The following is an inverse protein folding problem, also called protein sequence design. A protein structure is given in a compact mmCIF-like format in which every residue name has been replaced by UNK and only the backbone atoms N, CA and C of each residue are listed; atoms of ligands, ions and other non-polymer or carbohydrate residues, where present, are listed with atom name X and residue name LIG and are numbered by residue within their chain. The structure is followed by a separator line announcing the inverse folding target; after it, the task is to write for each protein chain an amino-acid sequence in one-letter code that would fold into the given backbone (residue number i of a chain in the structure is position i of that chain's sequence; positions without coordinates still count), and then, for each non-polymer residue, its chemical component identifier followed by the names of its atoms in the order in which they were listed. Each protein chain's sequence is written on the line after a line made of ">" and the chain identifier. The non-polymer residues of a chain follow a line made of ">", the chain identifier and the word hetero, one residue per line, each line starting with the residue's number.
data_IF_910735667052
#
_entry.id   IF_910735667052
#
_cell.length_a   1.000
_cell.length_b   1.000
_cell.length_c   1.000
_cell.angle_alpha   90.00
_cell.angle_beta   90.00
_cell.angle_gamma   90.00
#
_symmetry.space_group_name_H-M   'P 1'
#
loop_
_entity.id
_entity.type
_entity.pdbx_description
1 polymer ?
#
# COMPACT_ATOMS: atom_id res chain seq x y z
N UNK A 1 -16.73 29.41 -7.86
CA UNK A 1 -16.84 29.65 -6.43
C UNK A 1 -17.55 29.19 -5.41
N UNK A 2 -17.69 28.13 -5.09
CA UNK A 2 -18.83 27.30 -4.22
C UNK A 2 -18.08 26.86 -2.88
N UNK A 3 -18.23 26.91 -1.76
CA UNK A 3 -17.39 26.81 -0.64
C UNK A 3 -18.42 25.73 -0.03
N UNK A 4 -17.70 24.40 0.10
CA UNK A 4 -18.01 23.33 0.84
C UNK A 4 -17.86 23.64 2.41
N UNK A 5 -18.23 24.05 3.46
CA UNK A 5 -18.41 24.35 4.92
C UNK A 5 -18.78 22.65 5.32
N UNK A 6 -18.03 22.00 5.98
CA UNK A 6 -18.15 20.55 6.48
C UNK A 6 -18.26 21.44 8.10
N UNK A 7 -19.44 20.80 8.94
CA UNK A 7 -19.93 21.29 10.04
C UNK A 7 -19.37 19.88 10.74
N UNK A 8 -18.75 20.69 11.51
CA UNK A 8 -18.10 19.05 12.82
C UNK A 8 -19.28 19.18 13.88
N UNK A 9 -19.81 18.03 14.26
CA UNK A 9 -20.65 18.16 15.13
C UNK A 9 -20.06 17.58 16.44
N UNK A 10 -19.73 17.50 17.61
CA UNK A 10 -19.31 17.38 18.86
C UNK A 10 -20.67 16.80 19.43
N UNK A 11 -20.62 15.78 19.62
CA UNK A 11 -21.19 14.99 20.59
C UNK A 11 -20.67 14.87 21.94
N UNK A 12 -21.37 15.95 22.68
CA UNK A 12 -20.76 15.71 24.21
C UNK A 12 -21.88 14.13 25.16
N UNK A 13 -21.24 13.54 25.44
CA UNK A 13 -21.90 12.29 26.25
C UNK A 13 -21.67 12.55 27.94
N UNK A 14 -22.83 12.63 28.30
CA UNK A 14 -23.15 12.91 29.81
C UNK A 14 -21.82 11.73 31.07
N UNK A 15 -21.56 12.04 31.92
CA UNK A 15 -20.62 11.20 32.72
C UNK A 15 -22.00 11.20 33.98
N UNK A 16 -22.96 9.25 33.91
CA UNK A 16 -23.58 9.12 35.32
C UNK A 16 -22.75 8.41 35.87
N UNK A 17 -22.23 9.23 37.31
CA UNK A 17 -21.83 8.18 38.10
C UNK A 17 -22.80 7.75 39.32
N UNK A 18 -22.38 6.37 39.60
CA UNK A 18 -23.51 5.60 40.80
C UNK A 18 -23.23 4.34 41.33
N UNK A 19 -22.75 4.79 42.70
CA UNK A 19 -22.79 3.83 44.07
C UNK A 19 -22.73 1.97 43.46
N UNK A 20 -21.77 1.46 44.66
CA UNK A 20 -21.51 0.27 45.16
C UNK A 20 -22.82 -0.20 46.18
N UNK A 21 -22.78 -1.31 45.96
CA UNK A 21 -23.92 -1.95 46.96
C UNK A 21 -23.14 -3.28 47.49
N UNK A 22 -22.62 -3.56 48.58
CA UNK A 22 -22.32 -4.14 49.00
C UNK A 22 -23.60 -5.46 49.19
N UNK A 23 -23.38 -6.80 48.97
CA UNK A 23 -24.17 -7.98 49.54
C UNK A 23 -23.36 -8.68 50.15
N UNK A 24 -23.58 -9.12 51.73
CA UNK A 24 -22.89 -9.68 52.63
C UNK A 24 -23.36 -11.12 52.43
N UNK A 25 -22.59 -12.10 52.16
CA UNK A 25 -22.64 -13.76 52.80
C UNK A 25 -23.80 -14.66 52.87
N UNK A 26 -23.82 -15.86 52.07
CA UNK A 26 -23.96 -17.25 53.15
C UNK A 26 -24.18 -17.86 52.40
N UNK A 27 -23.50 -19.31 52.71
CA UNK A 27 -24.02 -20.68 52.79
C UNK A 27 -23.81 -21.75 51.89
N UNK A 28 -22.92 -22.60 51.37
CA UNK A 28 -22.48 -23.85 51.29
C UNK A 28 -23.85 -24.48 50.09
N UNK A 29 -23.27 -24.99 49.10
CA UNK A 29 -23.87 -25.93 48.30
C UNK A 29 -22.99 -26.34 46.90
N UNK A 30 -22.26 -27.51 47.45
CA UNK A 30 -21.36 -27.91 46.19
C UNK A 30 -21.80 -28.25 44.75
N UNK A 31 -21.08 -27.15 43.91
CA UNK A 31 -21.73 -26.94 42.30
C UNK A 31 -20.08 -27.32 41.80
N UNK A 32 -19.96 -28.61 41.06
CA UNK A 32 -19.03 -28.95 39.91
C UNK A 32 -18.60 -27.94 39.26
N UNK A 33 -17.16 -27.29 39.67
CA UNK A 33 -16.60 -25.97 38.60
C UNK A 33 -16.78 -26.82 37.46
N UNK A 34 -17.38 -26.92 36.49
CA UNK A 34 -17.12 -26.60 34.75
C UNK A 34 -16.40 -25.49 34.56
N UNK A 35 -14.87 -25.59 34.89
CA UNK A 35 -13.68 -24.78 34.01
C UNK A 35 -14.20 -25.27 32.51
N UNK A 36 -15.22 -23.99 31.97
CA UNK A 36 -14.97 -23.89 30.41
C UNK A 36 -13.30 -23.51 30.03
N UNK A 37 -13.32 -24.05 29.79
CA UNK A 37 -12.00 -24.17 29.14
C UNK A 37 -12.29 -22.38 28.25
N UNK A 38 -11.87 -21.24 28.80
CA UNK A 38 -11.99 -19.83 27.84
C UNK A 38 -11.07 -20.26 26.74
N UNK A 39 -12.06 -20.53 25.45
CA UNK A 39 -11.06 -20.67 24.22
C UNK A 39 -10.14 -19.50 23.71
N UNK A 40 -8.67 -19.76 24.23
CA UNK A 40 -8.34 -18.25 23.90
C UNK A 40 -8.32 -18.51 21.78
N UNK A 41 -9.01 -17.69 21.55
CA UNK A 41 -9.12 -17.35 20.34
C UNK A 41 -7.75 -17.12 19.86
N UNK A 42 -7.12 -17.83 19.14
CA UNK A 42 -5.63 -17.94 18.44
C UNK A 42 -5.91 -16.48 17.48
N UNK A 43 -5.97 -15.67 17.55
CA UNK A 43 -5.80 -14.42 16.36
C UNK A 43 -5.15 -14.79 15.23
N UNK A 44 -5.53 -15.11 13.81
CA UNK A 44 -5.07 -15.40 12.94
C UNK A 44 -3.45 -14.21 12.12
N UNK A 45 -2.50 -14.69 12.21
CA UNK A 45 -1.42 -13.67 12.15
C UNK A 45 -1.74 -13.54 10.58
N UNK A 46 -1.12 -12.13 10.65
CA UNK A 46 -1.02 -12.03 8.76
C UNK A 46 -0.44 -12.20 8.14
N UNK A 47 -0.34 -12.71 6.72
CA UNK A 47 0.17 -13.66 5.94
C UNK A 47 1.62 -12.78 5.61
N UNK A 48 2.78 -12.83 6.05
CA UNK A 48 3.97 -12.20 5.77
C UNK A 48 4.70 -12.91 4.56
N UNK A 49 4.69 -13.87 4.13
CA UNK A 49 5.58 -14.32 2.81
C UNK A 49 4.56 -14.74 1.85
N UNK A 50 4.25 -14.61 0.54
CA UNK A 50 3.75 -14.64 -0.36
C UNK A 50 4.86 -14.23 -1.96
N UNK A 51 4.26 -14.73 -2.89
CA UNK A 51 4.91 -15.01 -4.29
C UNK A 51 4.45 -14.03 -4.96
N UNK A 52 5.32 -13.43 -6.05
CA UNK A 52 4.92 -12.45 -7.36
C UNK A 52 5.18 -12.91 -8.27
N UNK A 53 4.77 -12.88 -9.43
CA UNK A 53 5.37 -13.38 -10.54
C UNK A 53 6.62 -13.39 -11.20
N UNK A 54 7.78 -13.11 -9.95
CA UNK A 54 9.12 -12.75 -10.31
C UNK A 54 10.04 -13.22 -9.20
N UNK A 55 9.38 -13.96 -7.85
CA UNK A 55 9.47 -14.15 -6.48
C UNK A 55 9.44 -14.22 -5.60
N UNK A 56 9.93 -14.76 -4.74
CA UNK A 56 9.24 -14.61 -3.26
C UNK A 56 8.98 -13.39 -2.57
N UNK A 57 8.44 -13.04 -1.76
CA UNK A 57 8.75 -11.80 -1.05
C UNK A 57 7.76 -12.19 0.18
N UNK A 58 8.95 -10.97 1.37
CA UNK A 58 8.34 -11.56 2.94
C UNK A 58 8.06 -10.15 3.45
N UNK A 59 6.52 -9.49 3.93
CA UNK A 59 6.48 -8.14 4.46
C UNK A 59 6.61 -8.53 5.83
N UNK A 60 6.26 -7.60 6.08
CA UNK A 60 6.71 -6.86 8.17
C UNK A 60 5.12 -6.68 8.46
N UNK A 61 5.40 -7.71 9.87
CA UNK A 61 3.88 -7.06 10.51
C UNK A 61 4.01 -5.34 10.88
N UNK A 62 2.77 -4.93 10.65
CA UNK A 62 2.08 -3.79 11.28
C UNK A 62 0.99 -3.85 12.26
N UNK A 63 1.75 -3.69 13.63
CA UNK A 63 0.61 -4.16 14.61
C UNK A 63 -0.08 -5.42 14.35
N UNK A 64 -0.99 -6.15 14.94
CA UNK A 64 -1.19 -7.30 15.02
C UNK A 64 -2.09 -7.89 13.75
N UNK A 65 -2.79 -6.62 13.09
CA UNK A 65 -3.53 -6.91 12.14
C UNK A 65 -2.91 -6.46 10.07
N UNK A 66 -2.28 -6.08 10.37
CA UNK A 66 -1.86 -5.64 8.82
C UNK A 66 -0.15 -6.59 8.59
N UNK A 67 -0.50 -6.74 7.26
CA UNK A 67 0.77 -7.36 6.72
C UNK A 67 1.45 -6.12 5.58
N UNK A 68 2.49 -5.74 5.89
CA UNK A 68 3.00 -4.79 5.09
C UNK A 68 4.04 -4.79 4.07
N UNK A 69 4.30 -4.86 2.81
CA UNK A 69 5.05 -5.25 1.89
C UNK A 69 6.05 -3.77 1.82
N UNK A 70 6.99 -3.21 1.78
CA UNK A 70 7.27 -1.37 1.28
C UNK A 70 7.90 -1.59 0.07
N UNK A 71 8.45 -1.94 -0.99
CA UNK A 71 9.40 -2.12 -1.97
C UNK A 71 9.16 -3.27 -2.92
N UNK A 72 8.19 -3.79 -3.16
CA UNK A 72 8.19 -4.90 -4.62
C UNK A 72 8.55 -3.63 -6.10
N UNK A 73 9.53 -3.97 -6.42
CA UNK A 73 9.41 -4.27 -8.06
C UNK A 73 8.61 -4.10 -9.25
N UNK A 74 7.55 -3.90 -9.43
CA UNK A 74 6.44 -4.09 -10.40
C UNK A 74 7.37 -3.34 -11.44
N UNK A 75 8.83 -3.25 -12.21
CA UNK A 75 9.16 -2.98 -13.66
C UNK A 75 10.54 -2.93 -13.16
N UNK A 76 11.23 -3.19 -14.51
CA UNK A 76 12.88 -3.02 -14.50
C UNK A 76 13.11 -1.17 -13.99
N UNK A 77 14.17 -1.67 -13.40
CA UNK A 77 14.85 0.33 -13.31
C UNK A 77 14.86 0.84 -14.32
N UNK A 78 14.41 1.73 -14.36
CA UNK A 78 14.15 2.71 -15.78
C UNK A 78 16.19 3.51 -15.99
N UNK A 79 16.67 3.24 -16.33
CA UNK A 79 17.81 3.46 -16.14
C UNK A 79 18.84 3.03 -17.20
N UNK A 80 19.55 3.79 -17.42
CA UNK A 80 20.22 4.04 -18.69
C UNK A 80 20.01 3.66 -19.51
N UNK A 81 19.89 2.87 -20.92
CA UNK A 81 19.19 2.56 -21.72
C UNK A 81 17.75 2.64 -21.74
N UNK A 82 17.04 2.02 -20.45
CA UNK A 82 15.72 2.12 -20.14
C UNK A 82 15.75 3.81 -19.48
N UNK A 83 15.69 4.79 -19.70
CA UNK A 83 15.64 6.11 -19.42
C UNK A 83 14.55 6.42 -20.24
N UNK A 84 13.43 7.00 -19.91
CA UNK A 84 12.67 7.26 -21.35
C UNK A 84 12.12 6.74 -22.06
N UNK A 85 11.98 5.58 -21.74
CA UNK A 85 11.40 4.39 -22.72
C UNK A 85 10.18 3.97 -21.45
N UNK A 86 9.21 3.09 -22.22
CA UNK A 86 7.97 2.58 -21.67
C UNK A 86 8.49 1.45 -20.61
N UNK A 87 8.13 1.21 -19.53
CA UNK A 87 8.35 0.37 -18.49
C UNK A 87 8.95 -0.78 -18.88
N UNK A 88 9.84 -1.77 -18.67
CA UNK A 88 10.01 -3.23 -19.43
C UNK A 88 9.69 -4.19 -18.25
N UNK A 89 9.57 -5.40 -17.85
CA UNK A 89 9.44 -6.51 -17.20
C UNK A 89 10.82 -5.98 -16.04
N UNK A 90 10.31 -6.53 -14.62
CA UNK A 90 11.15 -6.47 -13.97
C UNK A 90 12.08 -8.16 -14.02
N UNK A 91 13.39 -7.96 -13.41
CA UNK A 91 14.04 -9.42 -13.57
C UNK A 91 13.62 -10.16 -12.28
N UNK A 92 13.17 -11.65 -12.39
CA UNK A 92 13.17 -12.84 -11.30
C UNK A 92 14.48 -12.87 -10.35
N UNK A 93 14.27 -12.82 -9.29
CA UNK A 93 15.31 -12.75 -8.45
C UNK A 93 15.06 -14.54 -7.98
N UNK A 94 16.35 -15.35 -7.31
CA UNK A 94 16.05 -16.24 -6.07
C UNK A 94 15.97 -15.60 -5.03
N UNK A 95 15.41 -16.58 -4.35
CA UNK A 95 15.44 -16.80 -2.57
C UNK A 95 14.28 -15.83 -2.45
N UNK A 96 14.18 -15.45 -1.21
CA UNK A 96 13.11 -14.49 -0.40
C UNK A 96 13.78 -12.54 -0.45
N UNK A 97 12.76 -11.94 -1.17
CA UNK A 97 13.29 -10.55 -1.28
C UNK A 97 12.37 -9.93 0.32
N UNK A 98 13.10 -9.17 1.45
CA UNK A 98 12.64 -8.65 1.92
C UNK A 98 12.01 -7.18 2.00
N UNK A 99 10.33 -7.22 2.16
CA UNK A 99 10.19 -5.46 1.80
C UNK A 99 9.89 -4.82 2.95
N UNK A 100 10.78 -4.50 3.83
CA UNK A 100 10.51 -3.73 4.82
C UNK A 100 10.82 -2.48 4.82
N UNK A 101 11.45 -2.05 4.20
CA UNK A 101 11.71 -0.35 3.90
C UNK A 101 11.36 -0.57 2.70
N UNK A 102 10.49 1.24 2.50
CA UNK A 102 10.35 1.82 1.24
C UNK A 102 11.42 1.66 -0.01
N UNK A 103 10.91 1.51 -0.90
CA UNK A 103 11.59 1.77 -2.63
C UNK A 103 11.99 3.33 -1.94
N UNK A 104 12.92 3.64 -3.02
CA UNK A 104 13.60 5.32 -3.38
C UNK A 104 12.85 5.95 -4.25
N UNK A 105 12.43 7.34 -3.94
CA UNK A 105 11.38 7.79 -4.04
C UNK A 105 12.22 8.20 -6.05
N UNK A 106 11.29 8.90 -7.14
CA UNK A 106 12.10 9.30 -8.25
C UNK A 106 12.68 10.60 -7.87
N UNK A 107 13.37 10.75 -8.49
CA UNK A 107 13.89 12.31 -8.22
C UNK A 107 13.14 13.34 -8.53
N UNK A 108 13.36 13.89 -7.66
CA UNK A 108 12.60 15.58 -7.22
C UNK A 108 13.43 16.19 -6.78
N UNK A 109 12.69 17.48 -6.46
CA UNK A 109 13.32 18.65 -5.45
C UNK A 109 13.21 18.49 -3.98
N UNK A 110 14.56 18.68 -3.40
CA UNK A 110 14.70 18.32 -2.19
C UNK A 110 14.22 19.09 -1.34
N UNK A 111 13.69 19.03 0.09
CA UNK A 111 12.47 19.50 1.00
C UNK A 111 12.63 18.98 2.51
N UNK A 112 12.65 19.57 3.47
CA UNK A 112 12.96 19.45 4.76
C UNK A 112 12.24 17.72 5.14
N UNK A 113 12.67 16.54 5.48
CA UNK A 113 12.48 15.43 5.45
C UNK A 113 12.01 14.36 3.84
N UNK A 114 13.03 15.00 3.13
CA UNK A 114 12.80 14.31 1.52
C UNK A 114 14.40 14.88 0.83
N UNK A 115 15.64 14.57 1.27
CA UNK A 115 16.95 14.56 0.64
C UNK A 115 17.09 13.45 -0.26
N UNK A 116 18.11 13.83 -1.14
CA UNK A 116 18.75 13.15 -2.14
C UNK A 116 19.12 11.88 -2.49
N UNK A 117 19.56 11.63 -1.07
CA UNK A 117 20.09 10.37 -0.98
C UNK A 117 18.64 8.94 -0.64
N UNK A 118 17.26 9.86 -0.35
CA UNK A 118 16.09 9.19 -0.57
C UNK A 118 15.96 8.61 -1.99
N UNK A 119 16.30 9.20 -3.10
CA UNK A 119 15.81 9.43 -4.52
C UNK A 119 16.70 8.70 -4.91
N UNK A 120 16.43 7.88 -6.30
CA UNK A 120 17.12 7.29 -7.35
C UNK A 120 16.00 7.25 -8.34
N UNK A 121 16.41 7.21 -9.78
CA UNK A 121 16.22 6.42 -11.06
C UNK A 121 15.72 5.30 -10.92
N UNK A 122 15.90 4.60 -10.18
CA UNK A 122 15.26 3.16 -9.89
C UNK A 122 14.18 3.31 -8.86
N UNK A 123 13.44 3.73 -8.98
CA UNK A 123 12.12 3.87 -8.49
C UNK A 123 10.73 3.49 -8.43
N UNK A 124 10.51 2.36 -9.59
CA UNK A 124 9.50 1.79 -10.18
C UNK A 124 8.81 0.69 -9.25
N UNK A 125 8.58 1.33 -7.88
CA UNK A 125 8.44 0.06 -6.54
C UNK A 125 6.79 0.42 -6.66
N UNK A 126 6.10 -0.49 -5.77
CA UNK A 126 4.80 -0.44 -5.28
C UNK A 126 4.93 -0.69 -3.47
N UNK A 127 3.81 -0.16 -2.85
CA UNK A 127 3.37 -0.74 -1.60
C UNK A 127 2.24 -1.48 -1.37
N UNK A 128 2.44 -2.22 -0.29
CA UNK A 128 0.93 -2.99 0.01
C UNK A 128 0.68 -3.22 1.18
N UNK A 129 -0.31 -2.90 1.80
CA UNK A 129 -0.89 -3.31 3.11
C UNK A 129 -2.18 -4.45 2.87
N UNK A 130 -1.74 -5.08 3.74
CA UNK A 130 -3.23 -6.18 3.54
C UNK A 130 -3.70 -6.30 4.81
N UNK A 131 -4.97 -6.38 5.59
CA UNK A 131 -5.68 -7.01 6.45
C UNK A 131 -5.67 -8.42 6.28
N UNK A 132 -5.41 -9.29 5.18
CA UNK A 132 -6.06 -10.42 5.19
C UNK A 132 -5.20 -11.30 6.33
N UNK A 133 -6.09 -12.49 6.74
CA UNK A 133 -5.74 -13.71 7.59
C UNK A 133 -5.23 -15.14 6.69
N UNK A 134 -6.06 -14.98 5.83
CA UNK A 134 -6.51 -16.00 5.09
C UNK A 134 -6.15 -15.48 3.44
N UNK A 135 -5.47 -16.73 2.64
CA UNK A 135 -5.32 -16.41 1.33
C UNK A 135 -6.09 -16.30 0.44
N UNK A 136 -7.49 -17.09 1.44
CA UNK A 136 -8.66 -16.48 0.50
C UNK A 136 -9.76 -15.76 0.46
N UNK A 137 -9.00 -14.59 1.51
CA UNK A 137 -10.28 -13.87 1.84
C UNK A 137 -10.82 -13.04 0.61
N UNK A 138 -10.05 -12.99 -0.32
CA UNK A 138 -10.46 -11.86 -1.41
C UNK A 138 -10.87 -10.55 -1.44
N UNK A 139 -10.41 -10.05 -0.58
CA UNK A 139 -10.55 -8.35 -0.43
C UNK A 139 -10.89 -7.69 -1.61
N UNK A 140 -11.49 -6.49 -1.30
CA UNK A 140 -11.25 -5.37 -1.87
C UNK A 140 -9.98 -4.36 -2.02
N UNK A 141 -9.61 -4.25 -3.39
CA UNK A 141 -8.75 -3.50 -3.55
C UNK A 141 -8.31 -1.88 -3.96
N UNK A 142 -7.88 -1.28 -3.50
CA UNK A 142 -7.16 -0.15 -3.74
C UNK A 142 -5.93 0.35 -3.93
N UNK A 143 -5.66 0.97 -5.58
CA UNK A 143 -4.53 1.67 -5.90
C UNK A 143 -4.56 2.97 -5.76
N UNK A 144 -3.48 3.23 -4.68
CA UNK A 144 -3.37 4.74 -5.00
C UNK A 144 -2.03 5.50 -5.70
N UNK A 145 -2.65 6.80 -6.13
CA UNK A 145 -1.69 7.15 -7.38
C UNK A 145 -1.62 8.29 -6.82
N UNK A 146 -0.12 8.83 -6.40
CA UNK A 146 0.37 10.12 -5.61
C UNK A 146 0.33 11.18 -6.46
N UNK A 147 -0.14 12.94 -5.60
CA UNK A 147 0.02 13.62 -6.35
C UNK A 147 1.25 14.38 -6.40
N UNK A 148 1.32 15.80 -6.31
CA UNK A 148 3.09 16.41 -6.39
C UNK A 148 2.60 16.74 -8.06
N UNK A 149 1.66 17.48 -9.22
CA UNK A 149 1.66 17.77 -10.02
C UNK A 149 2.64 17.45 -11.32
N UNK A 150 2.75 16.26 -10.96
CA UNK A 150 3.90 14.85 -11.65
C UNK A 150 5.23 15.64 -11.27
N UNK A 151 5.90 16.20 -10.51
CA UNK A 151 7.15 17.14 -10.36
C UNK A 151 7.47 16.24 -9.00
N UNK A 152 6.54 15.68 -8.04
CA UNK A 152 7.35 14.88 -6.60
C UNK A 152 6.21 13.93 -6.39
N UNK A 153 6.87 13.13 -5.41
CA UNK A 153 6.03 11.63 -4.96
C UNK A 153 6.54 11.62 -3.89
N UNK A 154 5.60 10.54 -3.46
CA UNK A 154 5.54 10.02 -1.89
C UNK A 154 4.78 8.82 -1.85
N UNK A 155 4.81 7.83 -0.95
CA UNK A 155 4.13 7.32 0.00
C UNK A 155 2.67 7.00 0.39
N UNK A 156 2.39 8.21 0.27
CA UNK A 156 0.91 8.53 1.29
C UNK A 156 0.78 8.44 2.65
N UNK A 157 1.88 8.29 3.50
CA UNK A 157 2.34 8.31 4.90
C UNK A 157 1.02 7.28 5.36
N UNK A 158 0.63 7.86 6.72
CA UNK A 158 -0.25 6.65 7.68
C UNK A 158 -1.84 6.47 6.44
N UNK A 159 -1.96 7.37 5.66
CA UNK A 159 -3.34 7.32 4.94
C UNK A 159 -3.61 5.36 4.52
N UNK A 160 -2.46 4.86 4.08
CA UNK A 160 -2.80 3.48 3.33
C UNK A 160 -2.77 2.75 4.57
N UNK A 161 -1.96 2.79 5.51
CA UNK A 161 -2.40 1.47 6.70
C UNK A 161 -3.89 1.71 7.47
N UNK A 162 -4.12 2.83 7.50
CA UNK A 162 -5.16 3.88 7.89
C UNK A 162 -6.09 2.62 7.82
N UNK A 163 -6.05 2.86 5.80
CA UNK A 163 -7.46 2.32 5.28
C UNK A 163 -7.20 0.50 5.00
N UNK A 164 -5.94 0.23 5.08
CA UNK A 164 -5.84 -1.36 5.27
C UNK A 164 -7.03 -1.82 6.52
N UNK A 165 -7.07 -1.00 7.13
CA UNK A 165 -7.21 -1.60 9.02
C UNK A 165 -8.77 -1.65 8.30
N UNK A 166 -9.58 -0.71 7.54
CA UNK A 166 -11.36 -0.88 7.15
C UNK A 166 -11.31 -2.01 6.39
N UNK A 167 -10.42 -2.99 6.01
CA UNK A 167 -11.02 -4.33 5.40
C UNK A 167 -10.45 -4.15 4.13
N UNK A 168 -9.63 -3.43 3.47
CA UNK A 168 -9.32 -3.72 2.02
C UNK A 168 -8.15 -3.33 1.62
N UNK A 169 -7.25 -4.01 0.38
CA UNK A 169 -5.85 -4.53 -0.16
C UNK A 169 -5.43 -3.04 0.11
N UNK A 170 -4.47 -1.91 0.44
CA UNK A 170 -4.26 -0.98 -0.44
C UNK A 170 -2.73 -1.38 -1.08
N UNK A 171 -2.49 -0.73 -2.23
CA UNK A 171 -1.85 -0.64 -3.33
C UNK A 171 -1.58 0.96 -3.44
N UNK A 172 0.12 1.48 -2.85
CA UNK A 172 0.42 2.57 -3.19
C UNK A 172 1.60 2.46 -4.20
N UNK A 173 1.47 3.16 -5.13
CA UNK A 173 2.49 2.99 -6.69
C UNK A 173 3.31 4.16 -6.87
N UNK A 174 4.67 4.01 -6.70
CA UNK A 174 5.44 5.42 -7.52
C UNK A 174 5.47 5.15 -8.79
N UNK A 175 5.82 6.09 -9.64
CA UNK A 175 6.28 6.51 -10.72
C UNK A 175 6.60 7.48 -11.17
N UNK A 176 7.90 7.22 -12.49
CA UNK A 176 8.64 8.73 -12.61
C UNK A 176 7.78 9.93 -12.88
N UNK A 177 7.97 11.01 -12.36
CA UNK A 177 7.79 12.24 -12.14
C UNK A 177 8.77 13.07 -12.69
N UNK A 178 8.46 14.26 -13.28
CA UNK A 178 9.78 15.09 -13.53
C UNK A 178 9.82 15.32 -15.38
N UNK A 179 11.32 15.50 -15.54
CA UNK A 179 11.80 15.28 -16.59
C UNK A 179 11.37 13.70 -17.10
N UNK A 180 12.06 12.78 -15.83
CA UNK A 180 12.09 11.02 -16.19
C UNK A 180 10.87 10.60 -16.32
N UNK A 181 9.86 11.45 -15.92
CA UNK A 181 8.46 10.89 -16.40
C UNK A 181 7.94 11.26 -17.24
N UNK A 182 7.57 12.58 -17.72
CA UNK A 182 7.36 13.52 -19.07
C UNK A 182 8.05 14.65 -19.97
N UNK A 183 9.36 14.21 -20.22
CA UNK A 183 10.00 14.48 -21.06
C UNK A 183 9.44 14.88 -22.53
N UNK A 184 8.64 15.30 -23.12
CA UNK A 184 8.82 15.10 -24.47
C UNK A 184 9.32 15.88 -25.00
N UNK A 185 10.60 15.51 -26.40
CA UNK A 185 11.76 15.26 -27.24
C UNK A 185 11.09 15.25 -28.94
N UNK A 186 11.60 15.92 -29.62
CA UNK A 186 11.42 14.76 -31.06
C UNK A 186 12.35 13.55 -31.20
N UNK A 187 13.79 13.90 -30.59
CA UNK A 187 14.53 12.38 -30.68
C UNK A 187 13.71 11.79 -29.40
N UNK A 188 12.97 11.61 -28.83
CA UNK A 188 12.64 10.13 -27.80
C UNK A 188 11.47 10.17 -28.55
N UNK A 189 10.48 10.53 -29.56
CA UNK A 189 9.71 10.63 -30.50
C UNK A 189 9.69 9.25 -31.42
N UNK A 190 11.32 9.64 -31.89
CA UNK A 190 11.58 9.04 -33.26
C UNK A 190 11.99 7.34 -32.75
N UNK A 191 11.85 7.55 -31.31
CA UNK A 191 13.15 6.14 -31.02
C UNK A 191 11.37 5.34 -30.62
N UNK A 192 10.63 5.80 -30.62
CA UNK A 192 8.92 5.59 -30.17
C UNK A 192 8.13 4.57 -31.38
N UNK A 193 7.91 3.29 -31.14
CA UNK A 193 7.26 2.65 -32.16
C UNK A 193 5.99 3.76 -32.27
N UNK A 194 5.35 4.28 -31.78
CA UNK A 194 4.38 4.69 -32.30
C UNK A 194 4.26 6.80 -32.08
N UNK A 195 5.70 6.97 -32.51
CA UNK A 195 5.90 8.17 -32.45
C UNK A 195 5.92 9.67 -31.47
N UNK A 196 5.37 9.23 -30.30
CA UNK A 196 4.88 9.55 -29.26
C UNK A 196 6.28 9.60 -27.80
N UNK A 197 6.58 10.63 -27.07
CA UNK A 197 6.91 10.80 -25.67
C UNK A 197 6.20 11.70 -24.99
N UNK A 198 6.73 11.76 -23.90
CA UNK A 198 6.50 12.69 -22.52
C UNK A 198 5.45 12.05 -21.81
N UNK A 199 5.09 10.73 -21.81
CA UNK A 199 3.73 9.96 -20.90
C UNK A 199 4.42 9.13 -20.48
N UNK A 200 5.99 8.58 -20.06
CA UNK A 200 6.17 6.99 -19.34
C UNK A 200 5.82 7.21 -18.07
N UNK A 201 5.69 8.67 -17.43
CA UNK A 201 5.24 8.11 -15.47
C UNK A 201 3.59 8.12 -15.83
N UNK A 202 2.69 8.20 -16.90
CA UNK A 202 1.54 7.07 -17.17
C UNK A 202 1.57 5.79 -17.25
N UNK A 203 2.89 5.49 -18.55
CA UNK A 203 2.89 4.51 -19.05
C UNK A 203 3.11 3.35 -17.65
N UNK A 204 4.36 3.92 -16.45
CA UNK A 204 4.53 3.32 -15.18
C UNK A 204 3.27 3.34 -15.00
N UNK A 205 2.28 4.43 -14.48
CA UNK A 205 1.11 4.02 -13.60
C UNK A 205 0.24 2.91 -14.26
N UNK A 206 0.28 2.81 -15.66
CA UNK A 206 -0.80 1.89 -16.69
C UNK A 206 -0.09 0.46 -16.31
N UNK A 207 1.41 0.10 -16.40
CA UNK A 207 1.89 -1.01 -15.97
C UNK A 207 1.72 -1.24 -14.53
N UNK A 208 2.13 -0.89 -13.45
CA UNK A 208 1.54 -0.96 -12.29
C UNK A 208 0.13 -1.47 -11.69
N UNK A 209 -0.90 -0.65 -12.46
CA UNK A 209 -2.08 -1.76 -12.81
C UNK A 209 -2.25 -3.04 -13.48
N UNK A 210 -1.66 -2.83 -14.49
CA UNK A 210 -1.43 -5.07 -15.25
C UNK A 210 -0.86 -5.21 -14.24
N UNK A 211 0.21 -5.17 -13.21
CA UNK A 211 0.64 -5.72 -12.17
C UNK A 211 0.11 -6.35 -11.11
N UNK A 212 -0.39 -5.30 -10.72
CA UNK A 212 -1.64 -5.57 -9.77
C UNK A 212 -2.79 -6.68 -10.17
N UNK A 213 -3.22 -6.61 -11.75
CA UNK A 213 -4.27 -7.80 -11.90
C UNK A 213 -3.69 -8.90 -12.08
N UNK A 214 -2.39 -8.76 -12.12
CA UNK A 214 -1.66 -10.57 -12.36
C UNK A 214 -1.21 -11.28 -10.95
N UNK A 215 -0.86 -9.83 -9.78
CA UNK A 215 -0.51 -10.67 -8.47
C UNK A 215 -1.21 -10.20 -7.27
N UNK A 216 -2.43 -9.64 -7.17
CA UNK A 216 -2.80 -8.90 -5.99
C UNK A 216 -3.69 -9.66 -5.36
N UNK A 217 -4.59 -10.98 -6.06
CA UNK A 217 -4.53 -12.53 -5.31
C UNK A 217 -3.62 -13.24 -4.39
N UNK A 218 -2.35 -12.94 -4.92
CA UNK A 218 -1.36 -13.20 -3.44
C UNK A 218 -1.50 -12.51 -2.67
N UNK A 219 -2.16 -11.68 -2.68
CA UNK A 219 -1.98 -10.58 -1.53
C UNK A 219 -3.28 -10.56 -0.68
N UNK A 220 -4.56 -11.82 -0.80
CA UNK A 220 -5.64 -12.02 -0.66
C UNK A 220 -6.34 -10.46 -1.21
N UNK A 221 -6.23 -10.15 -2.22
CA UNK A 221 -7.03 -9.27 -3.12
C UNK A 221 -7.93 -9.39 -4.14
N UNK A 222 -8.71 -9.09 -4.34
CA UNK A 222 -10.00 -9.83 -5.50
C UNK A 222 -9.34 -8.62 -6.75
N UNK A 223 -8.75 -9.38 -7.60
CA UNK A 223 -8.77 -8.12 -9.19
C UNK A 223 -9.93 -8.08 -9.58
N UNK A 224 -11.14 -8.68 -9.67
CA UNK A 224 -12.27 -7.78 -10.25
C UNK A 224 -12.72 -6.80 -9.70
N UNK A 225 -12.11 -6.41 -8.39
CA UNK A 225 -12.60 -5.36 -7.30
C UNK A 225 -11.81 -4.63 -7.32
N UNK A 226 -10.95 -3.99 -8.03
CA UNK A 226 -9.85 -3.09 -8.01
C UNK A 226 -10.71 -1.23 -8.38
N UNK A 227 -10.17 -0.17 -7.18
CA UNK A 227 -10.74 0.64 -7.36
C UNK A 227 -9.15 1.77 -7.57
N UNK A 228 -9.16 2.54 -8.53
CA UNK A 228 -8.14 3.65 -8.36
C UNK A 228 -8.36 4.66 -7.74
N UNK A 229 -7.82 4.82 -6.86
CA UNK A 229 -7.71 6.45 -6.25
C UNK A 229 -6.52 7.68 -6.18
N UNK A 230 -6.99 8.68 -5.96
CA UNK A 230 -5.39 9.56 -5.74
C UNK A 230 -5.95 10.94 -4.85
N UNK A 231 -5.09 12.04 -4.91
CA UNK A 231 -5.07 13.09 -5.02
C UNK A 231 -4.02 14.12 -5.81
N UNK A 232 -4.75 15.07 -6.16
CA UNK A 232 -4.30 16.20 -7.20
C UNK A 232 -3.43 15.55 -8.51
N UNK A 233 -2.51 15.99 -8.80
CA UNK A 233 -2.03 15.54 -10.19
C UNK A 233 -0.41 15.60 -10.13
#
# INVERSE_FOLDING_TARGET
>A
MRKCIYLLVLGLLPLVGGASKLCKTSVVGEASKLCNPVATEVQAQPLLKTHVETGEVEGIPDGSDLAVYRAIPYAAPPVGDLRWKAPQPAKAWEGVRVCDTFGPLPPQPTRPGRTADMMSEDCLYLAIATPAKSASDRLPVMAWIHGGGFQTAWYGGDLWTSLARRGVVIVSIEYRTGALGFLAHPELSKESSDGHSGNYGLLDQIYALKWIQRNIENFSGDPSKVTIFGESA
#
